data_IF_643680240919
#
_entry.id   IF_643680240919
#
_cell.length_a   1.000
_cell.length_b   1.000
_cell.length_c   1.000
_cell.angle_alpha   90.00
_cell.angle_beta   90.00
_cell.angle_gamma   90.00
#
_symmetry.space_group_name_H-M   'P 1'
#
loop_
_entity.id
_entity.type
_entity.pdbx_description
1 polymer ?
#
# COMPACT_ATOMS: atom_id res chain seq x y z
N UNK A 1 -1.99 14.13 16.91
CA UNK A 1 -2.70 13.74 15.51
C UNK A 1 -2.72 12.37 15.54
N UNK A 2 -3.14 11.09 16.16
CA UNK A 2 -2.43 9.67 15.85
C UNK A 2 -2.62 9.22 13.97
N UNK A 3 -2.26 10.11 13.40
CA UNK A 3 -2.48 9.63 11.43
C UNK A 3 -1.10 8.57 10.66
N UNK A 4 -0.56 8.10 11.64
CA UNK A 4 0.72 7.92 11.13
C UNK A 4 0.77 6.76 10.25
N UNK A 5 -0.37 5.90 10.17
CA UNK A 5 -0.08 4.30 9.57
C UNK A 5 -1.19 4.80 8.19
N UNK A 6 -2.41 5.50 8.23
CA UNK A 6 -2.78 5.79 6.69
C UNK A 6 -2.18 6.90 6.09
N UNK A 7 -1.20 7.77 6.66
CA UNK A 7 -0.54 8.58 6.02
C UNK A 7 0.49 8.04 5.38
N UNK A 8 1.25 7.33 6.03
CA UNK A 8 2.33 5.81 5.58
C UNK A 8 1.80 5.71 4.70
N UNK A 9 0.62 4.52 4.18
CA UNK A 9 0.25 3.78 3.34
C UNK A 9 -0.35 5.11 1.90
N UNK A 10 -0.57 5.92 2.28
CA UNK A 10 -0.58 7.12 1.17
C UNK A 10 0.78 7.71 0.93
N UNK A 11 1.23 8.19 1.12
CA UNK A 11 2.93 8.09 1.24
C UNK A 11 3.54 7.60 -0.07
N UNK A 12 3.70 6.30 0.12
CA UNK A 12 3.86 4.96 -0.48
C UNK A 12 3.73 4.59 -1.68
N UNK A 13 1.97 4.94 -1.48
CA UNK A 13 1.13 4.79 -2.92
C UNK A 13 1.45 5.81 -3.68
N UNK A 14 1.43 7.00 -3.04
CA UNK A 14 2.07 8.24 -3.80
C UNK A 14 3.32 8.43 -4.32
N UNK A 15 4.19 7.46 -3.20
CA UNK A 15 5.64 8.14 -3.92
C UNK A 15 5.91 6.35 -5.39
N UNK A 16 5.42 5.95 -5.26
CA UNK A 16 5.38 4.26 -6.15
C UNK A 16 4.30 5.13 -7.56
N UNK A 17 3.66 5.91 -7.31
CA UNK A 17 3.15 6.71 -8.21
C UNK A 17 3.43 7.39 -9.18
N UNK A 18 4.39 8.29 -8.47
CA UNK A 18 5.31 9.07 -9.40
C UNK A 18 6.14 7.90 -9.88
N UNK A 19 6.47 7.72 -9.13
CA UNK A 19 7.73 6.06 -10.13
C UNK A 19 7.78 5.55 -10.86
N UNK A 20 6.07 5.28 -11.61
CA UNK A 20 5.34 4.20 -11.89
C UNK A 20 6.01 4.59 -13.56
N UNK A 21 6.76 5.31 -14.15
CA UNK A 21 7.48 5.88 -15.05
C UNK A 21 8.56 4.72 -15.36
N UNK A 22 9.69 4.55 -14.03
CA UNK A 22 10.83 3.80 -14.28
C UNK A 22 10.29 2.43 -13.87
N UNK A 23 8.85 2.41 -12.89
CA UNK A 23 8.05 0.87 -13.11
C UNK A 23 7.70 0.33 -14.47
N UNK A 24 8.01 0.96 -15.09
CA UNK A 24 7.29 0.31 -16.32
C UNK A 24 8.35 0.12 -17.61
N UNK A 25 9.78 0.82 -17.28
CA UNK A 25 10.60 0.58 -17.50
C UNK A 25 10.85 -1.27 -17.69
N UNK A 26 10.58 -2.00 -16.88
CA UNK A 26 10.84 -2.93 -16.61
C UNK A 26 10.36 -4.26 -18.00
N UNK A 27 11.05 -4.86 -18.35
CA UNK A 27 10.88 -5.78 -19.83
C UNK A 27 9.72 -6.13 -19.49
N UNK A 28 8.67 -6.23 -21.16
CA UNK A 28 8.08 -6.93 -20.99
C UNK A 28 7.21 -8.42 -19.68
N UNK A 29 8.03 -9.24 -20.16
CA UNK A 29 8.05 -10.77 -19.38
C UNK A 29 8.42 -9.99 -17.68
N UNK A 30 8.40 -8.92 -17.22
CA UNK A 30 8.36 -8.61 -15.42
C UNK A 30 7.37 -7.95 -15.13
N UNK A 31 6.84 -7.01 -16.32
CA UNK A 31 5.86 -5.71 -16.20
C UNK A 31 4.57 -6.79 -15.18
N UNK A 32 3.94 -7.88 -15.34
CA UNK A 32 2.99 -8.42 -14.88
C UNK A 32 3.53 -8.81 -13.59
N UNK A 33 5.01 -9.18 -13.09
CA UNK A 33 4.88 -9.50 -11.67
C UNK A 33 4.83 -8.42 -10.62
N UNK A 34 5.57 -7.15 -11.48
CA UNK A 34 4.91 -6.12 -10.72
C UNK A 34 3.81 -5.68 -10.64
N UNK A 35 3.00 -5.47 -11.93
CA UNK A 35 1.78 -5.18 -11.77
C UNK A 35 1.18 -6.22 -10.42
N UNK A 36 1.33 -7.39 -10.52
CA UNK A 36 0.41 -8.39 -9.56
C UNK A 36 0.92 -7.70 -8.22
N UNK A 37 2.17 -7.92 -7.87
CA UNK A 37 2.58 -7.47 -6.64
C UNK A 37 2.26 -6.08 -6.17
N UNK A 38 2.07 -5.47 -6.98
CA UNK A 38 0.87 -3.71 -6.49
C UNK A 38 -0.28 -3.96 -6.47
N UNK A 39 -0.44 -4.71 -6.53
CA UNK A 39 -2.44 -4.74 -7.45
C UNK A 39 -2.31 -6.24 -5.67
N UNK A 40 -1.35 -6.81 -5.07
CA UNK A 40 -1.26 -7.16 -4.07
C UNK A 40 -2.04 -6.42 -2.68
N UNK A 41 -0.76 -5.41 -2.91
CA UNK A 41 -0.65 -4.41 -2.05
C UNK A 41 -2.34 -3.70 -1.66
N UNK A 42 -2.51 -3.04 -2.98
CA UNK A 42 -3.73 -2.69 -2.95
C UNK A 42 -4.99 -3.20 -2.57
N UNK A 43 -5.11 -4.87 -2.95
CA UNK A 43 -6.19 -5.24 -2.40
C UNK A 43 -6.24 -5.69 -0.97
N UNK A 44 -4.91 -5.54 -0.77
CA UNK A 44 -4.66 -5.70 1.14
C UNK A 44 -5.10 -4.90 1.65
N UNK A 45 -5.00 -3.21 1.66
CA UNK A 45 -5.14 -1.92 1.59
C UNK A 45 -7.10 -2.02 1.57
N UNK A 46 -7.69 -2.48 0.52
CA UNK A 46 -9.10 -2.24 0.36
C UNK A 46 -10.00 -3.27 0.93
N UNK A 47 -9.60 -4.60 1.15
CA UNK A 47 -10.11 -5.71 2.41
C UNK A 47 -10.30 -5.02 4.17
N UNK A 48 -8.81 -4.48 3.90
CA UNK A 48 -8.61 -3.67 5.14
C UNK A 48 -9.64 -2.96 5.43
N UNK A 49 -9.87 -1.66 4.42
CA UNK A 49 -10.42 -0.79 4.93
C UNK A 49 -11.71 -1.34 4.74
N UNK A 50 -12.48 -2.09 4.32
CA UNK A 50 -14.04 -2.96 4.04
C UNK A 50 -13.88 -2.98 5.50
N UNK A 51 -13.48 -4.16 6.39
CA UNK A 51 -13.46 -4.52 7.43
C UNK A 51 -13.50 -3.76 8.48
N UNK A 52 -12.64 -2.60 8.37
CA UNK A 52 -12.56 -1.84 9.41
C UNK A 52 -13.68 -0.80 8.85
N UNK A 53 -14.67 -0.47 8.13
CA UNK A 53 -15.56 0.19 7.91
C UNK A 53 -17.31 -0.47 8.21
N UNK A 54 -17.02 -2.15 8.13
CA UNK A 54 -18.10 -2.69 8.75
C UNK A 54 -17.83 -2.86 10.32
N UNK A 55 -16.53 -2.27 10.58
CA UNK A 55 -16.65 -2.38 12.71
C UNK A 55 -15.35 -3.89 12.69
N UNK A 56 -15.22 -4.44 12.09
CA UNK A 56 -14.68 -6.07 11.33
C UNK A 56 -13.35 -5.97 11.75
N UNK A 57 -12.53 -6.66 12.40
CA UNK A 57 -11.16 -6.43 12.90
C UNK A 57 -10.14 -7.67 11.68
N UNK A 58 -9.59 -6.41 10.84
CA UNK A 58 -9.23 -7.43 9.85
C UNK A 58 -8.13 -8.55 10.32
N UNK A 59 -8.47 -9.80 10.38
CA UNK A 59 -7.55 -10.57 10.58
C UNK A 59 -6.85 -11.10 9.00
N UNK A 60 -4.86 -11.15 9.58
CA UNK A 60 -3.90 -11.99 8.40
C UNK A 60 -4.00 -10.60 7.55
N UNK A 61 -4.52 -9.68 7.24
CA UNK A 61 -4.02 -8.29 6.21
C UNK A 61 -2.62 -7.61 6.74
N UNK A 62 -2.36 -7.83 8.38
CA UNK A 62 -1.15 -7.39 8.52
C UNK A 62 0.17 -7.74 8.23
N UNK A 63 -0.27 -9.04 8.39
CA UNK A 63 1.48 -10.55 8.02
C UNK A 63 1.06 -10.40 6.34
N UNK A 64 0.30 -10.00 5.93
CA UNK A 64 0.35 -10.09 3.85
C UNK A 64 1.13 -8.44 4.05
N UNK A 65 1.20 -7.37 4.37
CA UNK A 65 1.31 -6.35 3.88
C UNK A 65 2.36 -6.15 4.36
N UNK A 66 3.07 -7.31 5.54
CA UNK A 66 4.71 -7.19 5.94
C UNK A 66 5.08 -8.23 4.88
N UNK A 67 4.28 -9.14 4.58
CA UNK A 67 5.45 -9.63 3.45
C UNK A 67 5.35 -9.18 2.29
N UNK A 68 4.54 -8.44 1.43
CA UNK A 68 4.77 -7.34 0.23
C UNK A 68 5.92 -6.39 0.69
N UNK A 69 5.97 -5.72 2.10
CA UNK A 69 7.06 -5.22 2.17
C UNK A 69 8.42 -5.97 2.08
N UNK A 70 8.45 -6.96 3.26
CA UNK A 70 9.79 -7.35 2.81
C UNK A 70 10.14 -8.13 1.35
N UNK A 71 9.24 -8.35 0.53
CA UNK A 71 9.45 -8.42 -1.22
C UNK A 71 9.66 -7.29 -2.07
N UNK A 72 9.41 -6.18 -1.50
CA UNK A 72 9.65 -5.07 -2.22
C UNK A 72 10.82 -4.82 -2.71
N UNK A 73 12.03 -5.06 -2.22
CA UNK A 73 13.18 -4.64 -2.68
C UNK A 73 13.05 -5.36 -3.68
N UNK A 74 13.29 -6.55 -3.51
CA UNK A 74 12.91 -8.02 -4.62
C UNK A 74 11.99 -8.14 -5.95
N UNK A 75 11.34 -7.09 -5.61
CA UNK A 75 9.99 -6.62 -6.35
C UNK A 75 10.57 -6.09 -7.66
N UNK A 76 10.98 -4.46 -7.04
CA UNK A 76 11.04 -3.33 -7.87
C UNK A 76 12.53 -2.70 -7.50
N UNK A 77 13.14 -3.09 -6.69
CA UNK A 77 14.69 -2.19 -6.22
C UNK A 77 15.82 -2.25 -7.27
N UNK A 78 15.82 -2.98 -8.56
CA UNK A 78 16.63 -2.54 -9.77
C UNK A 78 16.03 -1.93 -10.44
N UNK A 79 14.34 -1.59 -10.79
CA UNK A 79 13.24 -0.44 -11.15
C UNK A 79 13.79 1.09 -10.38
N UNK A 80 13.85 1.22 -9.51
CA UNK A 80 13.74 2.15 -8.74
C UNK A 80 14.59 2.90 -7.88
N UNK A 81 15.63 1.68 -7.93
CA UNK A 81 16.80 2.05 -6.96
C UNK A 81 16.88 1.24 -5.57
N UNK A 82 17.28 0.33 -5.61
CA UNK A 82 17.60 -0.50 -4.15
C UNK A 82 16.99 0.63 -2.60
N UNK A 83 17.85 1.33 -2.73
CA UNK A 83 17.92 2.92 -1.49
C UNK A 83 16.37 2.83 -1.37
N UNK A 84 15.64 3.50 -2.41
CA UNK A 84 14.51 4.00 -2.32
C UNK A 84 13.32 2.79 -2.46
N UNK A 85 13.73 1.75 -2.98
CA UNK A 85 12.63 0.59 -2.52
C UNK A 85 12.65 0.14 -1.28
N UNK A 86 14.20 0.16 -0.24
CA UNK A 86 14.62 0.29 1.03
C UNK A 86 13.55 0.98 1.75
N UNK A 87 13.28 2.49 1.46
CA UNK A 87 12.55 2.94 2.47
C UNK A 87 10.93 3.18 2.02
N UNK A 88 11.00 2.70 0.82
CA UNK A 88 9.45 2.36 0.44
C UNK A 88 8.95 1.41 1.62
N UNK A 89 9.86 0.30 1.71
CA UNK A 89 9.76 -0.87 2.44
C UNK A 89 9.80 -0.71 3.73
N UNK A 90 10.74 -0.22 4.33
CA UNK A 90 10.31 0.64 5.52
C UNK A 90 9.00 0.85 6.24
N UNK A 91 8.45 2.26 5.56
CA UNK A 91 7.59 2.59 5.22
C UNK A 91 6.04 2.11 5.42
N UNK A 92 6.42 1.11 4.38
CA UNK A 92 5.24 0.01 4.42
C UNK A 92 5.11 -0.93 5.48
N UNK A 93 6.68 -1.33 6.22
CA UNK A 93 6.18 -1.99 7.62
C UNK A 93 6.13 -1.28 8.75
N UNK A 94 6.28 0.10 9.02
CA UNK A 94 5.66 0.65 9.64
C UNK A 94 3.86 0.58 9.68
N UNK A 95 3.52 0.07 9.08
CA UNK A 95 1.66 0.08 9.02
C UNK A 95 1.56 -1.30 9.29
N UNK A 96 2.57 -2.07 9.97
CA UNK A 96 1.67 -3.43 10.64
C UNK A 96 1.63 -3.23 11.84
N UNK A 97 0.99 -2.09 12.17
CA UNK A 97 0.14 -1.88 13.78
C UNK A 97 -1.20 -1.31 12.95
N UNK A 98 -1.44 -1.95 11.94
CA UNK A 98 -3.17 -2.22 11.89
C UNK A 98 -4.45 -2.36 12.95
N UNK A 99 -3.93 -3.24 14.00
CA UNK A 99 -4.33 -3.75 15.39
C UNK A 99 -4.58 -2.20 15.91
N UNK A 100 -3.88 -1.47 16.02
CA UNK A 100 -3.80 -0.26 16.56
C UNK A 100 -4.73 0.64 15.84
N UNK A 101 -4.90 0.71 14.30
CA UNK A 101 -5.35 0.99 13.81
C UNK A 101 -6.95 1.02 13.82
N UNK A 102 -6.67 -0.43 14.05
CA UNK A 102 -8.46 -0.72 14.67
C UNK A 102 -8.82 -0.02 15.55
N UNK A 103 -8.44 -0.04 17.07
CA UNK A 103 -8.42 0.21 18.51
C UNK A 103 -8.67 1.81 18.24
N UNK A 104 -7.81 2.72 17.18
CA UNK A 104 -7.82 3.64 17.45
C UNK A 104 -9.00 4.21 16.70
N UNK A 105 -9.74 3.55 15.13
CA UNK A 105 -10.74 3.84 14.90
C UNK A 105 -12.15 3.90 15.41
N UNK A 106 -12.18 2.79 16.43
CA UNK A 106 -13.31 2.95 17.50
C UNK A 106 -13.52 3.44 18.29
N UNK A 107 -12.15 4.19 18.48
CA UNK A 107 -12.22 5.71 19.78
C UNK A 107 -12.04 6.89 18.84
N UNK A 108 -12.41 6.75 17.76
CA UNK A 108 -12.10 8.26 17.04
C UNK A 108 -13.53 8.90 16.60
N UNK A 109 -13.40 10.08 16.78
CA UNK A 109 -14.41 10.67 16.22
C UNK A 109 -14.96 10.08 14.48
N UNK A 110 -16.89 10.33 14.51
CA UNK A 110 -17.10 9.80 13.22
C UNK A 110 -16.18 10.16 12.04
N UNK A 111 -16.08 11.49 12.24
CA UNK A 111 -15.59 12.54 10.93
C UNK A 111 -14.19 11.75 10.57
N UNK A 112 -13.59 11.59 11.77
CA UNK A 112 -12.12 11.23 11.54
C UNK A 112 -11.76 10.04 11.40
N UNK A 113 -12.56 9.05 11.43
CA UNK A 113 -12.95 7.83 11.34
C UNK A 113 -13.36 7.55 9.77
N UNK A 114 -13.80 8.69 9.34
CA UNK A 114 -14.15 8.63 7.64
C UNK A 114 -13.30 8.85 6.98
N UNK A 115 -12.52 10.13 7.50
CA UNK A 115 -11.37 10.75 6.69
C UNK A 115 -10.01 9.84 6.84
N UNK A 116 -9.73 8.68 7.78
CA UNK A 116 -8.91 7.74 7.72
C UNK A 116 -9.11 6.64 6.57
N UNK A 117 -10.34 6.39 6.76
CA UNK A 117 -10.68 5.16 5.68
C UNK A 117 -10.95 5.34 4.56
N UNK A 118 -11.16 6.75 4.35
CA UNK A 118 -11.44 7.60 2.58
C UNK A 118 -9.61 7.64 2.14
N UNK A 119 -8.73 7.89 3.21
CA UNK A 119 -7.09 7.91 2.82
C UNK A 119 -6.77 6.40 2.41
N UNK A 120 -7.00 5.84 3.77
CA UNK A 120 -6.45 4.05 3.02
C UNK A 120 -7.31 3.43 1.48
N UNK A 121 -8.63 4.27 0.98
CA UNK A 121 -9.01 3.57 0.04
C UNK A 121 -8.32 4.99 -1.21
N UNK A 122 -7.88 5.91 -0.99
CA UNK A 122 -6.88 6.53 -1.48
C UNK A 122 -5.82 5.96 -2.09
N UNK A 123 -5.08 6.01 -0.95
CA UNK A 123 -3.96 4.98 -0.85
C UNK A 123 -3.68 3.49 -1.78
N UNK A 124 -5.44 2.71 -1.69
CA UNK A 124 -5.00 1.38 -2.61
C UNK A 124 -5.44 1.79 -3.99
N UNK A 125 -6.31 3.07 -4.10
CA UNK A 125 -6.10 3.25 -5.72
C UNK A 125 -5.15 3.92 -6.12
N UNK A 126 -4.11 4.83 -5.62
CA UNK A 126 -2.87 5.00 -6.08
C UNK A 126 -2.03 3.44 -6.69
N UNK A 127 -1.75 2.56 -5.88
CA UNK A 127 -0.96 1.05 -5.86
C UNK A 127 -1.87 0.79 -7.01
N UNK A 128 -2.89 0.35 -7.13
CA UNK A 128 -3.80 -0.08 -8.23
C UNK A 128 -3.67 0.17 -9.91
N UNK A 129 -4.02 2.14 -9.40
CA UNK A 129 -3.57 2.88 -10.64
C UNK A 129 -2.06 2.51 -11.25
N UNK A 130 -1.11 2.60 -10.61
CA UNK A 130 0.44 2.42 -10.93
C UNK A 130 0.79 0.89 -11.30
N UNK A 131 -0.08 0.11 -10.92
CA UNK A 131 0.08 -1.71 -11.35
C UNK A 131 -0.85 -1.85 -12.44
N UNK A 132 -1.77 -0.76 -12.87
CA UNK A 132 -2.22 -0.89 -14.08
C UNK A 132 -1.39 -0.23 -15.16
N UNK A 133 -0.73 1.08 -14.72
CA UNK A 133 0.20 1.66 -15.82
C UNK A 133 1.21 0.52 -16.38
N UNK A 134 2.16 -0.17 -15.21
CA UNK A 134 3.08 -0.60 -15.85
C UNK A 134 2.65 -1.91 -16.34
N UNK A 135 1.78 -2.50 -15.96
CA UNK A 135 0.75 -3.60 -17.60
C UNK A 135 1.12 -3.45 -18.68
N UNK A 136 -0.19 -2.02 -18.89
CA UNK A 136 -0.24 -1.20 -20.31
C UNK A 136 0.93 -0.97 -20.62
N UNK A 137 1.97 -0.30 -20.15
CA UNK A 137 2.63 0.61 -20.83
C UNK A 137 3.52 0.09 -21.50
N UNK A 138 3.86 0.52 -22.74
CA UNK A 138 4.80 -0.07 -24.01
C UNK A 138 6.13 -1.02 -23.45
#
# INVERSE_FOLDING_TARGET
MPTGIVDALFKVGSALFDLRNALSEARQARKKTVADFLSGIAQTIETTSASLRQGIYPHGTCQELLAHADHMVKAIGDLVGETEATDLASQLKEVWQIEQLYGQLQSAAPEDKHRSLDTLDQAAGLFRATAAFVLVSP
#
